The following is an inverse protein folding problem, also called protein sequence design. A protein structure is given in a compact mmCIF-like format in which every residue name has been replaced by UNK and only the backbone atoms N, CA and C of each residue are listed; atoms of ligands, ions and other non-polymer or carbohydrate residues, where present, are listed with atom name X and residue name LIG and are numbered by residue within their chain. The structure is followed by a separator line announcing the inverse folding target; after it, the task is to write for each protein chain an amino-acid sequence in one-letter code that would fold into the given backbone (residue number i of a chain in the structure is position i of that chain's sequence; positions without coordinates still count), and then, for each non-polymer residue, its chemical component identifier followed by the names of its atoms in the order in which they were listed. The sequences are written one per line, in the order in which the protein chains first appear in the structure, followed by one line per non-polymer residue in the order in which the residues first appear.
data_IF_693034080426
#
_entry.id   IF_693034080426
#
_cell.length_a   1.000
_cell.length_b   1.000
_cell.length_c   1.000
_cell.angle_alpha   90.00
_cell.angle_beta   90.00
_cell.angle_gamma   90.00
#
_symmetry.space_group_name_H-M   'P 1'
#
loop_
_entity.id
_entity.type
_entity.pdbx_description
1 polymer ?
#
# COMPACT_ATOMS: atom_id res chain seq x y z
N UNK A 1 -4.96 -14.43 -17.15
CA UNK A 1 -3.64 -13.62 -17.17
C UNK A 1 -3.20 -13.10 -16.41
N UNK A 2 -2.13 -13.10 -16.38
CA UNK A 2 -0.53 -12.77 -14.96
C UNK A 2 -0.60 -11.26 -14.92
N UNK A 3 -1.86 -10.49 -15.46
CA UNK A 3 -2.03 -9.31 -14.70
C UNK A 3 -3.05 -8.74 -13.69
N UNK A 4 -3.80 -10.30 -13.18
CA UNK A 4 -4.88 -10.05 -12.31
C UNK A 4 -4.32 -9.49 -10.77
N UNK A 5 -4.85 -7.81 -10.87
CA UNK A 5 -4.66 -7.33 -9.83
C UNK A 5 -4.88 -7.90 -8.24
N UNK A 6 -5.72 -8.67 -7.82
CA UNK A 6 -6.17 -9.25 -6.82
C UNK A 6 -5.25 -10.66 -6.77
N UNK A 7 -4.87 -11.26 -7.64
CA UNK A 7 -4.14 -12.19 -7.35
C UNK A 7 -2.50 -11.61 -6.78
N UNK A 8 -2.48 -10.42 -7.41
CA UNK A 8 -0.71 -10.09 -7.16
C UNK A 8 -1.08 -9.50 -5.40
N UNK A 9 -2.22 -8.78 -5.23
CA UNK A 9 -2.66 -8.43 -3.80
C UNK A 9 -2.14 -9.86 -2.96
N UNK A 10 -3.25 -10.51 -3.07
CA UNK A 10 -3.74 -11.71 -2.58
C UNK A 10 -1.91 -12.23 -2.05
N UNK A 11 -1.22 -12.34 -3.31
CA UNK A 11 0.40 -13.36 -2.94
C UNK A 11 1.19 -12.45 -1.93
N UNK A 12 1.12 -11.21 -2.23
CA UNK A 12 2.07 -10.47 -1.24
C UNK A 12 1.71 -10.07 0.26
N UNK A 13 0.36 -10.71 0.27
CA UNK A 13 -0.07 -11.08 1.61
C UNK A 13 0.09 -12.18 2.36
N UNK A 14 0.10 -13.02 1.43
CA UNK A 14 0.33 -14.70 1.94
C UNK A 14 1.63 -14.56 1.68
N UNK A 15 2.50 -14.36 1.05
CA UNK A 15 4.14 -14.07 1.35
C UNK A 15 4.36 -13.27 2.62
N UNK A 16 3.55 -12.10 2.94
CA UNK A 16 3.86 -11.89 4.31
C UNK A 16 3.90 -12.59 5.15
N UNK A 17 2.62 -13.00 5.60
CA UNK A 17 2.20 -13.77 6.67
C UNK A 17 2.90 -15.37 6.67
N UNK A 18 3.45 -16.44 5.42
CA UNK A 18 4.55 -16.67 5.72
C UNK A 18 5.61 -16.68 5.91
N UNK A 19 6.25 -15.76 5.92
CA UNK A 19 7.37 -14.98 6.60
C UNK A 19 7.31 -14.59 7.83
N UNK A 20 5.79 -14.13 8.40
CA UNK A 20 5.83 -14.02 9.93
C UNK A 20 5.92 -14.93 11.11
N UNK A 21 4.99 -16.41 10.00
CA UNK A 21 4.95 -17.53 11.03
C UNK A 21 6.61 -17.85 10.95
N UNK A 22 7.52 -17.67 9.75
CA UNK A 22 8.30 -18.79 9.63
C UNK A 22 9.22 -17.97 10.68
N UNK A 23 9.19 -17.04 10.83
CA UNK A 23 10.33 -15.78 11.50
C UNK A 23 10.10 -16.26 13.37
N UNK A 24 8.78 -16.35 13.20
CA UNK A 24 7.81 -16.10 14.90
C UNK A 24 8.58 -17.77 15.42
N UNK A 25 8.24 -18.88 14.47
CA UNK A 25 8.79 -19.90 14.58
C UNK A 25 10.46 -20.37 15.04
N UNK A 26 10.92 -19.24 14.18
CA UNK A 26 12.46 -19.18 14.29
C UNK A 26 13.07 -18.87 15.56
N UNK A 27 12.28 -17.90 15.55
CA UNK A 27 12.35 -16.99 16.58
C UNK A 27 12.08 -17.43 18.58
N UNK A 28 10.92 -18.34 18.65
CA UNK A 28 10.55 -19.20 19.55
C UNK A 28 11.60 -20.66 19.91
N UNK A 29 12.54 -21.22 18.65
CA UNK A 29 13.31 -22.12 18.71
C UNK A 29 14.51 -21.76 19.29
N UNK A 30 14.81 -20.65 18.64
CA UNK A 30 15.91 -19.73 19.00
C UNK A 30 16.17 -19.17 20.71
N UNK A 31 14.94 -19.48 21.32
CA UNK A 31 14.79 -18.89 22.70
C UNK A 31 14.81 -19.72 23.46
N UNK A 32 13.83 -20.90 23.37
CA UNK A 32 13.89 -22.33 23.83
C UNK A 32 15.12 -22.82 23.85
N UNK A 33 15.89 -22.86 22.68
CA UNK A 33 17.44 -23.15 22.70
C UNK A 33 18.08 -22.16 23.96
N UNK A 34 18.48 -21.14 24.00
CA UNK A 34 18.74 -19.55 24.90
C UNK A 34 18.43 -20.32 25.67
N UNK A 35 17.32 -20.38 26.47
CA UNK A 35 16.57 -20.97 27.70
C UNK A 35 17.52 -22.27 27.93
N UNK A 36 17.01 -23.51 27.09
CA UNK A 36 17.85 -24.46 28.11
C UNK A 36 19.70 -24.18 27.94
N UNK A 37 19.92 -23.19 27.51
CA UNK A 37 21.72 -22.98 27.52
C UNK A 37 21.62 -22.41 28.93
N UNK A 38 20.99 -21.00 29.39
CA UNK A 38 20.70 -20.70 30.56
C UNK A 38 20.27 -21.41 31.99
N UNK A 39 19.76 -22.63 31.42
CA UNK A 39 18.96 -23.54 32.52
C UNK A 39 20.42 -24.06 33.36
N UNK A 40 21.25 -24.26 32.42
CA UNK A 40 22.79 -25.35 32.71
C UNK A 40 23.56 -24.13 33.75
N UNK A 41 23.24 -22.83 33.86
CA UNK A 41 24.16 -22.27 34.83
C UNK A 41 23.23 -22.08 36.28
N UNK A 42 23.40 -22.88 37.04
CA UNK A 42 22.95 -22.18 38.55
C UNK A 42 22.60 -20.94 38.71
N UNK A 43 21.41 -20.71 38.89
CA UNK A 43 20.86 -19.31 39.52
C UNK A 43 21.88 -18.64 40.62
N UNK A 44 22.25 -17.67 40.39
CA UNK A 44 23.07 -16.52 41.10
C UNK A 44 24.63 -17.06 41.31
N UNK A 45 24.99 -18.27 40.31
CA UNK A 45 26.19 -18.21 40.12
C UNK A 45 27.28 -17.23 39.80
N UNK A 46 28.10 -16.67 40.54
CA UNK A 46 28.94 -15.51 39.81
C UNK A 46 30.34 -16.17 38.97
N UNK A 47 30.24 -15.24 37.96
CA UNK A 47 31.83 -15.51 36.91
C UNK A 47 32.79 -15.60 38.25
N UNK A 48 33.82 -17.04 38.00
CA UNK A 48 34.81 -17.25 38.75
C UNK A 48 36.36 -16.00 38.31
N UNK A 49 36.42 -14.97 38.41
CA UNK A 49 37.28 -14.15 37.67
C UNK A 49 38.77 -14.63 38.30
N UNK A 50 39.42 -14.69 37.54
CA UNK A 50 41.02 -15.46 37.90
C UNK A 50 40.97 -17.07 37.98
N UNK A 51 40.17 -17.37 37.45
CA UNK A 51 40.33 -19.07 37.20
C UNK A 51 40.53 -19.64 35.97
N UNK A 52 40.95 -20.59 35.78
CA UNK A 52 41.59 -21.03 34.79
C UNK A 52 39.72 -21.44 33.82
N UNK A 53 38.71 -21.40 34.40
CA UNK A 53 37.53 -21.71 34.15
C UNK A 53 37.60 -20.55 33.55
N UNK A 54 37.14 -19.41 33.78
CA UNK A 54 36.65 -18.06 33.26
C UNK A 54 36.61 -17.55 31.92
N UNK A 55 37.59 -18.03 31.59
CA UNK A 55 37.43 -17.89 29.72
C UNK A 55 35.91 -18.75 29.42
N UNK A 56 36.14 -19.89 29.73
CA UNK A 56 35.16 -20.75 29.23
C UNK A 56 33.94 -20.05 29.61
N UNK A 57 33.46 -19.89 31.24
CA UNK A 57 32.19 -19.53 31.32
C UNK A 57 31.50 -18.10 30.40
N UNK A 58 32.36 -16.98 30.51
CA UNK A 58 32.34 -15.36 29.61
C UNK A 58 31.98 -16.46 28.38
N UNK A 59 32.98 -16.87 27.82
CA UNK A 59 32.36 -17.28 25.82
C UNK A 59 31.01 -18.13 26.15
N UNK A 60 30.90 -18.91 27.04
CA UNK A 60 29.17 -19.37 26.98
C UNK A 60 28.25 -18.45 27.45
N UNK A 61 28.31 -17.42 28.38
CA UNK A 61 27.21 -16.30 28.35
C UNK A 61 27.23 -15.52 27.92
N UNK A 62 28.53 -15.60 26.91
CA UNK A 62 28.21 -14.65 25.56
C UNK A 62 27.06 -15.28 24.55
N UNK A 63 27.63 -16.70 24.34
CA UNK A 63 26.99 -17.57 23.91
C UNK A 63 25.49 -17.28 23.44
N UNK A 64 25.35 -17.31 24.80
CA UNK A 64 23.66 -17.33 25.54
C UNK A 64 23.00 -16.18 24.95
N UNK A 65 23.45 -14.80 25.00
CA UNK A 65 23.42 -13.57 24.68
C UNK A 65 23.09 -13.77 23.74
N UNK A 66 24.12 -14.15 22.57
CA UNK A 66 23.82 -14.07 21.33
C UNK A 66 22.50 -14.54 20.68
N UNK A 67 22.26 -15.87 21.50
CA UNK A 67 20.82 -16.48 20.73
C UNK A 67 20.37 -15.90 21.63
N UNK A 68 19.25 -15.00 22.15
CA UNK A 68 18.65 -14.26 23.08
C UNK A 68 18.96 -13.38 22.21
N UNK A 69 19.42 -12.89 21.58
CA UNK A 69 19.56 -11.34 20.33
C UNK A 69 19.18 -11.86 19.40
N UNK A 70 19.44 -13.29 18.60
CA UNK A 70 19.12 -13.50 17.37
C UNK A 70 17.52 -14.23 17.47
N UNK A 71 16.79 -14.61 18.73
CA UNK A 71 15.70 -14.88 18.75
C UNK A 71 14.88 -13.56 19.01
N UNK A 72 15.20 -12.47 19.74
CA UNK A 72 14.31 -11.17 19.64
C UNK A 72 14.12 -10.87 18.10
N UNK A 73 15.64 -10.79 17.14
CA UNK A 73 15.74 -10.19 15.46
C UNK A 73 14.75 -10.84 15.36
N UNK A 74 14.32 -12.58 15.07
CA UNK A 74 13.64 -12.89 14.41
C UNK A 74 12.36 -12.42 14.81
N UNK A 75 11.87 -12.49 16.23
CA UNK A 75 10.30 -11.95 16.41
C UNK A 75 10.10 -10.85 16.09
N UNK A 76 11.09 -9.69 16.09
CA UNK A 76 10.81 -8.23 15.64
C UNK A 76 10.38 -8.28 13.86
N UNK A 77 11.40 -9.26 13.02
CA UNK A 77 11.14 -9.82 11.53
C UNK A 77 9.70 -10.04 11.47
N UNK A 78 9.36 -10.96 12.77
CA UNK A 78 7.63 -11.39 12.47
C UNK A 78 6.51 -10.49 12.56
N UNK A 79 6.81 -9.79 13.76
CA UNK A 79 6.39 -8.43 13.76
C UNK A 79 6.17 -7.71 12.72
N UNK A 80 7.20 -7.06 11.85
CA UNK A 80 7.40 -6.55 11.05
C UNK A 80 6.36 -6.89 9.97
N UNK A 81 6.79 -8.22 9.35
CA UNK A 81 5.48 -9.19 8.53
C UNK A 81 3.88 -9.14 8.65
N UNK A 82 4.06 -9.22 10.23
CA UNK A 82 2.05 -9.15 10.31
C UNK A 82 2.09 -8.18 10.17
N UNK A 83 2.63 -6.85 10.39
CA UNK A 83 2.25 -5.43 10.24
C UNK A 83 1.79 -4.89 8.83
N UNK A 84 2.82 -5.42 7.83
CA UNK A 84 3.12 -4.99 6.66
C UNK A 84 2.25 -6.34 6.15
N UNK A 85 1.77 -7.07 6.18
CA UNK A 85 0.28 -7.95 5.71
C UNK A 85 -1.04 -7.07 5.86
N UNK A 86 -1.47 -6.86 7.44
CA UNK A 86 -2.26 -5.62 7.75
C UNK A 86 -2.56 -4.49 6.92
N UNK A 87 -1.34 -4.09 6.71
CA UNK A 87 -1.15 -2.58 6.07
C UNK A 87 -1.52 -2.86 4.79
N UNK A 88 -1.11 -4.06 3.98
CA UNK A 88 -1.73 -4.24 2.24
C UNK A 88 -3.08 -4.59 2.56
N UNK A 89 -3.90 -5.40 3.65
CA UNK A 89 -4.74 -5.99 3.76
C UNK A 89 -5.84 -3.98 3.86
N UNK A 90 -5.35 -3.75 5.08
CA UNK A 90 -6.42 -2.56 4.93
C UNK A 90 -6.66 -1.21 4.12
N UNK A 91 -5.02 -1.31 3.36
CA UNK A 91 -5.15 -0.45 2.19
C UNK A 91 -6.44 -0.47 1.36
N UNK A 92 -7.21 1.01 1.35
CA UNK A 92 -8.23 0.84 0.67
C UNK A 92 -8.06 2.00 -0.59
N UNK A 93 -6.76 2.21 -1.16
CA UNK A 93 -6.70 3.13 -2.33
C UNK A 93 -7.30 2.06 -3.61
N UNK A 94 -7.83 3.23 -3.98
CA UNK A 94 -8.07 2.88 -5.53
C UNK A 94 -6.87 2.83 -6.39
N UNK A 95 -6.40 1.60 -7.04
CA UNK A 95 -5.23 1.37 -8.28
C UNK A 95 -5.82 1.76 -9.95
N UNK A 96 -4.96 2.50 -10.54
CA UNK A 96 -5.27 2.45 -11.90
C UNK A 96 -5.37 1.18 -12.08
N UNK A 97 -4.54 0.31 -11.88
CA UNK A 97 -4.35 -1.38 -12.51
C UNK A 97 -5.23 -2.20 -12.04
N UNK A 98 -6.13 -1.59 -11.12
CA UNK A 98 -7.14 -2.58 -11.02
C UNK A 98 -8.44 -2.50 -11.74
N UNK A 99 -9.22 -3.60 -12.62
CA UNK A 99 -9.70 -3.40 -13.42
C UNK A 99 -11.30 -2.72 -13.23
N UNK A 100 -11.52 -2.54 -11.88
CA UNK A 100 -13.16 -2.25 -11.26
C UNK A 100 -12.59 -0.72 -11.01
N UNK A 101 -11.46 -0.43 -11.23
CA UNK A 101 -11.22 0.97 -10.48
C UNK A 101 -12.02 2.07 -11.04
N UNK A 102 -12.68 1.89 -12.33
CA UNK A 102 -13.57 3.21 -13.09
C UNK A 102 -14.81 2.73 -11.93
N UNK A 103 -15.30 1.78 -11.58
CA UNK A 103 -16.46 1.30 -11.02
C UNK A 103 -16.34 1.61 -9.33
N UNK A 104 -15.17 1.48 -8.78
CA UNK A 104 -15.04 2.04 -7.50
C UNK A 104 -14.57 3.39 -7.15
N UNK A 105 -14.30 4.01 -8.48
CA UNK A 105 -13.94 5.23 -8.16
C UNK A 105 -15.51 6.23 -9.01
N UNK A 106 -16.39 5.51 -9.66
CA UNK A 106 -17.50 6.43 -9.75
C UNK A 106 -18.68 6.09 -9.07
N UNK A 107 -18.73 5.07 -7.72
CA UNK A 107 -19.18 4.98 -6.68
C UNK A 107 -18.81 6.00 -5.45
N UNK A 108 -17.59 5.87 -5.63
CA UNK A 108 -16.66 6.57 -4.23
C UNK A 108 -17.16 8.58 -5.04
N UNK A 109 -17.56 8.57 -6.21
CA UNK A 109 -17.84 10.00 -6.44
C UNK A 109 -18.89 10.27 -6.21
N UNK A 110 -19.97 9.46 -6.45
CA UNK A 110 -21.67 9.36 -6.00
C UNK A 110 -21.77 9.75 -4.54
N UNK A 111 -20.81 8.91 -3.82
CA UNK A 111 -20.83 9.21 -2.39
C UNK A 111 -20.65 10.65 -2.17
N UNK A 112 -19.55 10.86 -2.53
CA UNK A 112 -19.18 12.53 -2.29
C UNK A 112 -20.00 13.31 -2.57
N UNK A 113 -20.58 13.30 -3.61
CA UNK A 113 -21.71 14.10 -4.59
C UNK A 113 -23.03 14.05 -3.19
N UNK A 114 -23.29 12.87 -2.90
CA UNK A 114 -24.52 13.07 -1.64
C UNK A 114 -24.08 13.97 -0.47
N UNK A 115 -22.77 13.51 -0.03
CA UNK A 115 -22.57 14.35 1.15
C UNK A 115 -22.24 15.60 1.04
N UNK A 116 -22.05 15.86 -0.05
CA UNK A 116 -21.71 17.10 -0.37
C UNK A 116 -23.11 18.25 -0.31
N UNK A 117 -24.68 17.77 -1.00
CA UNK A 117 -25.76 17.79 -1.12
C UNK A 117 -25.99 17.45 0.05
N UNK A 118 -26.02 16.92 0.42
CA UNK A 118 -26.78 16.84 2.17
C UNK A 118 -26.10 17.97 3.06
N UNK A 119 -24.83 18.12 3.37
CA UNK A 119 -23.94 19.21 3.83
C UNK A 119 -24.37 20.44 3.35
N UNK A 120 -24.81 20.57 2.44
CA UNK A 120 -25.10 22.03 1.32
C UNK A 120 -27.13 22.22 1.95
N UNK A 121 -27.92 21.25 2.62
CA UNK A 121 -29.32 20.71 2.73
C UNK A 121 -29.21 21.35 4.23
N UNK A 122 -28.27 20.16 5.40
CA UNK A 122 -28.10 20.74 6.45
C UNK A 122 -27.81 22.20 7.10
N UNK A 123 -27.14 22.79 6.31
CA UNK A 123 -26.60 24.10 6.62
C UNK A 123 -27.82 25.08 6.58
N UNK A 124 -28.59 24.97 4.87
CA UNK A 124 -29.74 25.44 4.91
C UNK A 124 -30.92 25.41 6.02
N UNK A 125 -30.63 24.55 6.27
CA UNK A 125 -31.83 24.01 7.63
C UNK A 125 -31.59 24.33 8.60
N UNK A 126 -30.28 24.80 9.23
CA UNK A 126 -29.38 25.24 10.29
C UNK A 126 -29.53 26.93 10.51
N UNK A 127 -29.64 27.12 9.23
CA UNK A 127 -29.53 28.56 8.99
C UNK A 127 -30.78 29.31 9.43
N UNK A 128 -31.68 28.49 8.78
CA UNK A 128 -33.12 28.58 9.02
C UNK A 128 -33.90 28.24 10.83
N UNK A 129 -33.07 27.35 11.00
CA UNK A 129 -33.62 26.97 12.65
C UNK A 129 -34.56 25.81 12.04
N UNK A 130 -34.46 25.43 11.14
CA UNK A 130 -35.50 24.25 10.92
C UNK A 130 -35.20 22.57 10.90
N UNK A 131 -35.93 22.32 12.09
CA UNK A 131 -35.24 21.23 12.48
C UNK A 131 -36.31 20.12 11.55
N UNK A 132 -37.61 20.07 11.29
CA UNK A 132 -38.08 18.93 10.88
C UNK A 132 -37.60 19.02 9.45
N UNK A 133 -37.42 20.24 8.99
CA UNK A 133 -36.99 20.50 7.25
C UNK A 133 -35.49 19.21 7.42
N UNK A 134 -34.60 19.49 8.65
CA UNK A 134 -33.35 18.81 8.59
C UNK A 134 -33.52 17.15 8.72
N UNK A 135 -34.38 16.80 9.44
CA UNK A 135 -35.14 15.62 9.80
C UNK A 135 -35.37 14.84 8.39
N UNK A 136 -35.80 15.24 7.75
CA UNK A 136 -36.64 14.91 6.38
C UNK A 136 -35.04 14.80 5.49
N UNK A 137 -33.93 15.10 5.74
CA UNK A 137 -32.53 14.67 4.14
C UNK A 137 -32.29 13.58 4.43
N UNK A 138 -31.64 12.71 3.82
CA UNK A 138 -31.05 11.70 4.13
C UNK A 138 -29.86 11.57 4.52
N UNK A 139 -29.68 10.43 5.31
CA UNK A 139 -29.12 10.35 6.32
C UNK A 139 -29.09 11.36 7.46
N UNK A 140 -29.95 11.92 7.68
CA UNK A 140 -30.51 13.18 8.60
C UNK A 140 -30.60 12.27 10.20
N UNK A 141 -30.23 12.56 11.36
CA UNK A 141 -30.49 11.99 12.30
C UNK A 141 -30.55 13.01 13.71
N UNK A 142 -31.64 12.69 14.46
CA UNK A 142 -31.83 14.08 15.69
C UNK A 142 -30.19 14.08 16.33
N UNK A 143 -29.98 13.01 16.69
CA UNK A 143 -28.26 13.58 17.12
C UNK A 143 -27.51 14.37 16.22
N UNK A 144 -27.41 13.86 15.01
CA UNK A 144 -26.24 14.82 14.27
C UNK A 144 -26.97 16.69 14.14
N UNK A 145 -28.04 16.40 13.81
CA UNK A 145 -28.78 18.02 14.15
C UNK A 145 -28.24 18.85 15.42
N UNK A 146 -28.37 18.06 16.94
CA UNK A 146 -27.76 18.56 18.07
C UNK A 146 -26.36 18.82 17.96
N UNK A 147 -25.34 17.77 17.31
CA UNK A 147 -24.00 18.55 17.23
C UNK A 147 -23.77 18.88 16.47
N UNK A 148 -24.14 19.48 15.09
CA UNK A 148 -23.78 20.28 13.99
C UNK A 148 -24.44 21.69 14.32
N UNK A 149 -25.49 21.59 15.45
CA UNK A 149 -26.17 23.24 15.97
C UNK A 149 -25.32 23.83 17.01
N UNK A 150 -24.47 23.23 17.59
CA UNK A 150 -23.48 23.22 18.81
C UNK A 150 -22.63 24.21 18.23
N UNK A 151 -22.37 25.37 18.52
CA UNK A 151 -21.38 26.53 18.23
C UNK A 151 -20.16 26.05 18.03
N UNK A 152 -18.92 26.71 17.18
CA UNK A 152 -17.46 26.20 17.30
C UNK A 152 -17.04 26.88 18.30
N UNK A 153 -15.57 27.18 18.26
CA UNK A 153 -15.07 27.95 19.06
C UNK A 153 -14.88 29.40 18.01
N UNK A 154 -15.72 29.94 17.12
CA UNK A 154 -16.03 30.75 17.27
C UNK A 154 -17.33 31.26 17.08
N UNK A 155 -18.31 30.50 17.20
CA UNK A 155 -19.87 30.94 17.45
C UNK A 155 -20.08 30.21 15.92
N UNK A 156 -19.83 29.52 14.79
CA UNK A 156 -20.11 28.89 14.20
C UNK A 156 -21.02 27.51 14.18
N UNK A 157 -21.99 27.44 13.51
CA UNK A 157 -23.23 27.15 13.23
C UNK A 157 -23.25 26.11 11.75
N UNK A 158 -23.31 24.34 11.99
CA UNK A 158 -23.35 24.33 10.78
C UNK A 158 -22.03 23.15 10.46
N UNK A 159 -21.88 22.11 9.46
CA UNK A 159 -20.92 21.88 8.88
C UNK A 159 -20.07 23.36 8.53
N UNK A 160 -18.44 22.88 8.49
CA UNK A 160 -18.07 24.19 8.57
C UNK A 160 -17.90 24.21 7.01
N UNK A 161 -17.20 25.51 7.17
CA UNK A 161 -17.01 25.81 5.35
C UNK A 161 -16.28 25.34 4.66
N UNK A 162 -14.60 24.65 5.52
CA UNK A 162 -13.94 24.33 4.96
C UNK A 162 -13.82 22.80 4.43
N UNK A 163 -15.24 21.87 5.53
CA UNK A 163 -15.12 20.84 5.18
C UNK A 163 -15.86 20.50 3.78
N UNK A 164 -17.30 21.50 2.98
CA UNK A 164 -17.73 21.80 2.26
C UNK A 164 -16.83 22.14 0.63
N UNK A 165 -16.18 22.48 0.89
CA UNK A 165 -15.17 23.08 0.04
C UNK A 165 -14.21 22.20 -0.70
N UNK A 166 -13.19 21.42 0.88
CA UNK A 166 -12.94 20.14 0.57
C UNK A 166 -13.30 18.92 -0.03
N UNK A 167 -14.78 18.70 0.44
CA UNK A 167 -15.70 17.90 -0.25
C UNK A 167 -15.94 18.15 -2.05
N UNK A 168 -15.93 19.60 -2.53
CA UNK A 168 -15.96 19.81 -3.92
C UNK A 168 -15.13 19.73 -3.91
N UNK A 169 -13.70 20.00 -3.67
CA UNK A 169 -11.98 20.05 -4.89
C UNK A 169 -12.29 18.44 -4.60
N UNK A 170 -12.84 17.46 -3.43
CA UNK A 170 -12.15 16.26 -3.40
C UNK A 170 -12.98 15.70 -4.93
N UNK A 171 -14.78 16.01 -4.99
CA UNK A 171 -15.42 15.38 -6.28
C UNK A 171 -14.39 15.81 -7.88
N UNK A 172 -13.98 17.22 -7.66
CA UNK A 172 -13.53 17.47 -9.19
C UNK A 172 -12.42 16.64 -9.17
N UNK A 173 -11.52 16.49 -8.03
CA UNK A 173 -9.85 15.36 -8.75
C UNK A 173 -10.60 14.16 -9.12
N UNK A 174 -11.66 13.80 -8.12
CA UNK A 174 -11.76 12.13 -8.53
C UNK A 174 -12.80 12.52 -9.99
N UNK A 175 -13.19 13.36 -10.62
CA UNK A 175 -14.06 13.69 -12.06
C UNK A 175 -12.57 13.21 -12.84
N UNK A 176 -11.81 14.07 -12.58
CA UNK A 176 -10.40 14.56 -13.64
C UNK A 176 -9.65 13.08 -13.53
N UNK A 177 -10.09 12.28 -12.52
CA UNK A 177 -9.46 10.79 -12.53
C UNK A 177 -9.93 9.97 -13.32
N UNK A 178 -11.39 9.79 -13.02
CA UNK A 178 -12.36 9.37 -14.25
C UNK A 178 -12.00 9.56 -15.59
N UNK A 179 -12.45 10.77 -15.55
CA UNK A 179 -12.20 10.77 -17.34
C UNK A 179 -10.74 10.11 -17.90
N UNK A 180 -9.44 10.70 -17.08
CA UNK A 180 -8.27 10.33 -17.76
C UNK A 180 -7.85 8.86 -17.77
N UNK A 181 -8.73 7.96 -16.71
CA UNK A 181 -8.73 6.62 -16.76
C UNK A 181 -9.59 6.18 -17.99
N UNK A 182 -10.79 6.90 -18.05
CA UNK A 182 -11.57 6.56 -19.28
C UNK A 182 -11.13 6.82 -20.56
N UNK A 183 -10.10 7.88 -20.77
CA UNK A 183 -9.59 8.09 -21.86
C UNK A 183 -7.89 6.62 -22.37
N UNK A 184 -7.83 6.63 -21.05
CA UNK A 184 -6.61 5.73 -21.25
C UNK A 184 -7.31 4.18 -21.78
N UNK A 185 -8.18 4.03 -20.91
CA UNK A 185 -9.08 2.70 -21.16
C UNK A 185 -9.63 2.30 -22.75
N UNK A 186 -10.31 3.74 -23.09
CA UNK A 186 -10.78 3.78 -24.79
C UNK A 186 -9.54 3.68 -25.73
N UNK A 187 -7.91 3.81 -25.33
CA UNK A 187 -6.97 3.00 -26.68
C UNK A 187 -7.10 1.90 -26.81
N UNK A 188 -7.16 1.28 -28.02
CA UNK A 188 -6.29 -0.19 -28.00
C UNK A 188 -5.32 -0.37 -27.40
N UNK A 189 -5.05 -1.86 -27.26
CA UNK A 189 -3.63 -2.38 -27.10
C UNK A 189 -2.54 -1.98 -28.92
N UNK A 190 -1.98 -1.84 -28.69
CA UNK A 190 -1.09 -1.53 -29.73
C UNK A 190 0.52 -2.16 -30.08
N UNK A 191 0.62 -2.89 -30.93
CA UNK A 191 1.80 -3.30 -31.18
C UNK A 191 3.16 -2.92 -31.84
N UNK A 192 4.28 -3.18 -31.94
CA UNK A 192 5.19 -2.14 -32.93
C UNK A 192 6.52 -2.24 -32.78
N UNK A 193 7.09 -2.60 -33.89
CA UNK A 193 8.45 -3.10 -34.23
C UNK A 193 9.46 -2.20 -34.27
N UNK A 194 10.13 -2.32 -33.30
CA UNK A 194 11.38 -1.51 -33.79
C UNK A 194 12.55 -1.99 -33.22
N UNK A 195 13.32 -1.99 -34.24
CA UNK A 195 14.81 -2.71 -34.51
C UNK A 195 14.75 -3.88 -33.91
N UNK A 196 13.47 -4.69 -34.56
CA UNK A 196 13.40 -6.11 -33.64
C UNK A 196 13.70 -6.31 -32.46
N UNK A 197 13.27 -5.07 -32.02
CA UNK A 197 12.33 -5.17 -30.69
C UNK A 197 10.46 -4.96 -30.57
N UNK A 198 9.92 -5.55 -29.77
CA UNK A 198 8.34 -5.89 -29.82
C UNK A 198 8.16 -4.87 -28.71
N UNK A 199 7.57 -3.38 -29.66
CA UNK A 199 7.02 -2.57 -28.15
C UNK A 199 5.09 -3.04 -28.44
N UNK A 200 4.60 -3.30 -27.04
CA UNK A 200 3.50 -3.38 -26.47
C UNK A 200 3.04 -2.47 -25.78
N UNK A 201 1.76 -1.41 -26.27
CA UNK A 201 1.40 -1.04 -25.26
C UNK A 201 0.44 -1.83 -24.69
N UNK A 202 0.10 -2.15 -23.82
CA UNK A 202 -0.84 -3.31 -22.86
C UNK A 202 -1.46 -2.00 -22.44
N UNK A 203 -3.02 -2.10 -22.68
CA UNK A 203 -3.78 -1.34 -21.55
C UNK A 203 -4.55 -2.71 -20.21
N UNK A 204 -4.84 -3.52 -20.88
CA UNK A 204 -5.40 -4.31 -20.00
C UNK A 204 -4.10 -4.55 -18.90
N UNK A 205 -3.17 -4.33 -19.16
CA UNK A 205 -1.91 -4.16 -17.99
C UNK A 205 -2.07 -3.19 -17.45
N UNK A 206 -2.15 -2.34 -18.16
CA UNK A 206 -1.55 -0.83 -17.83
C UNK A 206 -0.05 -0.56 -17.84
N UNK A 207 0.39 -1.17 -19.22
CA UNK A 207 1.91 -1.24 -19.14
C UNK A 207 2.08 -0.99 -20.30
N UNK A 208 3.22 -0.26 -20.45
CA UNK A 208 4.15 -0.33 -21.66
C UNK A 208 5.44 -1.68 -21.71
N UNK A 209 5.30 -2.27 -22.62
CA UNK A 209 6.22 -3.59 -22.25
C UNK A 209 7.02 -3.66 -23.65
N UNK A 210 8.37 -4.09 -24.08
CA UNK A 210 9.48 -3.67 -24.34
C UNK A 210 10.00 -5.95 -24.15
N UNK A 211 9.87 -6.74 -25.78
CA UNK A 211 10.31 -7.58 -25.61
C UNK A 211 11.60 -7.44 -26.69
N UNK A 212 12.73 -7.91 -25.87
CA UNK A 212 13.83 -8.17 -26.76
C UNK A 212 14.09 -9.36 -27.45
N UNK A 213 14.96 -9.81 -28.47
CA UNK A 213 14.77 -11.46 -28.90
C UNK A 213 15.93 -12.15 -27.76
N UNK A 214 16.57 -11.31 -27.11
CA UNK A 214 17.83 -11.72 -25.88
C UNK A 214 17.99 -10.56 -24.91
N UNK A 215 19.25 -11.02 -24.50
CA UNK A 215 19.65 -9.92 -22.91
C UNK A 215 20.03 -9.02 -23.81
N UNK A 216 19.40 -7.67 -23.45
CA UNK A 216 20.12 -6.42 -24.38
C UNK A 216 21.45 -5.83 -23.80
N UNK A 217 22.15 -5.31 -24.36
CA UNK A 217 23.49 -4.57 -23.99
C UNK A 217 23.04 -3.64 -22.26
N UNK A 218 24.62 -4.27 -22.01
CA UNK A 218 24.34 -3.70 -20.37
C UNK A 218 24.21 -2.12 -20.50
N UNK A 219 24.85 -1.34 -21.07
CA UNK A 219 24.59 0.00 -21.31
C UNK A 219 23.05 0.15 -21.62
N UNK A 220 22.16 -0.25 -22.56
CA UNK A 220 21.10 -0.42 -22.88
C UNK A 220 20.26 -1.04 -21.52
N UNK A 221 20.30 -1.47 -20.65
CA UNK A 221 19.88 -1.89 -19.41
C UNK A 221 20.05 -0.75 -18.86
N UNK A 222 21.01 -0.31 -18.37
CA UNK A 222 21.22 1.05 -17.74
C UNK A 222 20.21 2.03 -18.06
N UNK A 223 20.33 2.24 -19.34
CA UNK A 223 19.16 3.58 -19.55
C UNK A 223 17.75 3.24 -19.40
N UNK A 224 17.47 2.06 -19.54
CA UNK A 224 15.97 1.31 -19.43
C UNK A 224 15.50 1.63 -17.91
N UNK A 225 16.86 1.10 -16.54
CA UNK A 225 16.55 1.49 -15.51
C UNK A 225 16.58 2.70 -15.22
N UNK A 226 17.44 3.70 -15.85
CA UNK A 226 17.22 5.36 -15.67
C UNK A 226 15.73 5.66 -15.75
N UNK A 227 15.18 5.08 -17.07
CA UNK A 227 14.09 5.49 -17.23
C UNK A 227 12.37 4.90 -16.99
N UNK A 228 12.93 4.15 -15.63
CA UNK A 228 12.36 3.78 -14.98
C UNK A 228 11.05 2.63 -15.54
N UNK A 229 12.14 1.84 -16.51
CA UNK A 229 11.80 0.32 -17.06
C UNK A 229 12.22 -0.89 -16.18
N UNK A 230 11.63 -1.41 -15.99
CA UNK A 230 12.20 -2.85 -15.06
C UNK A 230 11.58 -4.41 -15.69
N UNK A 231 12.78 -5.09 -15.70
CA UNK A 231 12.73 -6.23 -15.78
C UNK A 231 11.42 -7.27 -15.25
N UNK A 232 10.77 -7.72 -15.58
CA UNK A 232 10.16 -9.14 -15.42
C UNK A 232 9.92 -9.99 -15.64
N UNK A 233 10.53 -10.67 -14.92
CA UNK A 233 10.44 -12.44 -15.25
C UNK A 233 9.47 -13.03 -15.45
N UNK A 234 8.38 -12.95 -15.17
CA UNK A 234 7.14 -13.72 -15.06
C UNK A 234 6.48 -13.30 -16.74
N UNK A 235 6.56 -12.33 -17.61
CA UNK A 235 6.58 -11.89 -18.36
C UNK A 235 7.99 -11.88 -19.89
N UNK A 236 8.79 -12.02 -19.26
CA UNK A 236 10.27 -11.80 -19.79
C UNK A 236 10.51 -10.20 -20.89
N UNK A 237 10.22 -9.44 -19.90
CA UNK A 237 9.97 -7.74 -20.90
C UNK A 237 10.30 -7.08 -19.84
N UNK A 238 10.81 -5.62 -20.29
CA UNK A 238 10.96 -4.92 -19.79
C UNK A 238 9.54 -4.06 -19.82
N UNK A 239 9.01 -3.65 -18.63
CA UNK A 239 8.42 -2.94 -18.50
C UNK A 239 8.17 -1.68 -17.70
N UNK A 240 7.21 -0.67 -17.82
CA UNK A 240 6.83 0.38 -16.97
C UNK A 240 5.22 0.53 -17.09
N UNK A 241 4.52 1.58 -16.15
CA UNK A 241 3.32 2.11 -16.17
C UNK A 241 3.24 3.12 -17.53
N UNK A 242 2.05 2.46 -18.34
CA UNK A 242 1.53 2.87 -19.43
C UNK A 242 1.07 4.21 -19.73
N UNK A 243 2.09 5.45 -19.82
CA UNK A 243 2.07 6.70 -20.07
C UNK A 243 2.53 7.14 -21.12
N UNK A 244 1.76 8.34 -21.96
CA UNK A 244 1.99 8.80 -23.25
C UNK A 244 3.87 9.26 -22.97
N UNK A 245 4.67 9.69 -21.90
CA UNK A 245 5.66 9.84 -21.82
C UNK A 245 7.12 8.57 -21.81
N UNK A 246 5.92 7.29 -21.33
CA UNK A 246 6.72 6.30 -21.72
C UNK A 246 6.66 5.55 -22.79
N UNK A 247 5.52 5.78 -23.42
CA UNK A 247 5.56 5.33 -25.22
C UNK A 247 6.98 6.19 -26.12
N UNK A 248 6.85 6.97 -25.59
CA UNK A 248 8.13 8.23 -26.07
C UNK A 248 9.26 7.36 -26.09
N UNK A 249 9.78 7.64 -24.58
CA UNK A 249 10.86 7.44 -23.79
C UNK A 249 11.48 5.33 -24.51
N UNK A 250 10.11 4.92 -24.73
CA UNK A 250 10.15 3.40 -25.43
C UNK A 250 10.68 3.42 -26.84
N UNK A 251 10.33 4.35 -27.33
CA UNK A 251 10.40 4.63 -28.88
C UNK A 251 11.99 5.25 -28.86
N UNK A 252 12.64 6.37 -28.29
CA UNK A 252 13.42 7.01 -28.38
C UNK A 252 14.99 5.98 -27.72
N UNK A 253 14.24 5.08 -27.17
CA UNK A 253 15.68 3.97 -26.52
C UNK A 253 16.35 2.67 -27.57
N UNK A 254 14.81 2.55 -28.44
CA UNK A 254 14.78 1.23 -29.41
C UNK A 254 15.74 2.06 -31.09
#
# INVERSE_FOLDING_TARGET
MKHDFEKRRKNRIDYAKEQAEKNDAKGDALYNQAKQMADAIPFGQPILVGHHSEKRDRNYRSKIHNTFGKAFEAMDKAKHYEQKAETIAANDAIFSDDPQALQKLRKKLADLQANHEFMKAANKCIRKKDREGFLKLPHATPALWEEINKPDVMGDRGFPHYHVQNNNASIARIKNRIALLEKVTAKPTAEELINGVRLLQNVEANRVQLFFPGIPAEELRKKLKQNGFRWCRSEGAWQRHLTPLAVSIAKDLL
#
